data_IF_995365041173
#
_entry.id   IF_995365041173
#
_cell.length_a   1.000
_cell.length_b   1.000
_cell.length_c   1.000
_cell.angle_alpha   90.00
_cell.angle_beta   90.00
_cell.angle_gamma   90.00
#
_symmetry.space_group_name_H-M   'P 1'
#
loop_
_entity.id
_entity.type
_entity.pdbx_description
1 polymer ?
#
# COMPACT_ATOMS: atom_id res chain seq x y z
N UNK A 1 17.23 8.72 -8.79
CA UNK A 1 16.13 8.00 -7.86
C UNK A 1 14.60 8.79 -8.23
N UNK A 2 13.42 7.44 -9.02
CA UNK A 2 12.17 8.29 -8.79
C UNK A 2 11.20 8.47 -7.94
N UNK A 3 10.58 9.42 -7.55
CA UNK A 3 9.72 10.00 -6.41
C UNK A 3 9.34 8.93 -5.96
N UNK A 4 9.42 8.50 -4.48
CA UNK A 4 9.06 7.62 -3.48
C UNK A 4 7.78 8.31 -3.24
N UNK A 5 6.49 7.02 -3.82
CA UNK A 5 5.10 7.33 -2.87
C UNK A 5 5.20 6.90 -1.94
N UNK A 6 4.61 7.93 -1.43
CA UNK A 6 4.10 7.81 0.09
C UNK A 6 2.45 8.09 0.05
N UNK A 7 1.63 6.46 0.18
CA UNK A 7 0.18 6.35 0.44
C UNK A 7 -0.09 7.14 2.03
N UNK A 8 -1.57 6.78 2.37
CA UNK A 8 -1.88 7.10 3.54
C UNK A 8 -3.54 5.60 3.51
N UNK A 9 -4.05 6.46 5.06
CA UNK A 9 -5.00 5.61 4.87
C UNK A 9 -6.39 6.18 4.37
N UNK A 10 -7.03 7.54 3.68
CA UNK A 10 -7.48 7.55 2.46
C UNK A 10 -7.28 7.17 1.39
N UNK A 11 -6.31 6.91 0.93
CA UNK A 11 -5.88 5.93 -0.36
C UNK A 11 -6.30 4.64 -0.07
N UNK A 12 -5.79 4.20 1.00
CA UNK A 12 -6.46 2.94 1.21
C UNK A 12 -8.03 2.69 1.30
N UNK A 13 -9.23 3.23 1.70
CA UNK A 13 -10.04 3.22 1.80
C UNK A 13 -10.84 3.42 0.75
N UNK A 14 -9.98 3.97 -0.33
CA UNK A 14 -10.27 4.79 -1.83
C UNK A 14 -10.25 3.37 -2.37
N UNK A 15 -9.34 2.72 -2.01
CA UNK A 15 -8.73 1.17 -3.02
C UNK A 15 -9.71 0.09 -2.49
N UNK A 16 -10.40 0.47 -1.31
CA UNK A 16 -11.09 -0.55 -0.74
C UNK A 16 -12.48 -0.26 -1.84
N UNK A 17 -13.11 0.76 -2.11
CA UNK A 17 -14.29 1.31 -2.36
C UNK A 17 -14.02 0.58 -4.36
N UNK A 18 -12.89 0.77 -4.81
CA UNK A 18 -12.74 0.61 -6.18
C UNK A 18 -12.80 -0.74 -6.74
N UNK A 19 -11.55 -1.69 -5.54
CA UNK A 19 -12.03 -3.08 -5.49
C UNK A 19 -12.29 -4.28 -5.42
N UNK A 20 -13.56 -3.41 -4.21
CA UNK A 20 -14.23 -4.47 -3.47
C UNK A 20 -15.53 -3.80 -2.96
N UNK A 21 -16.27 -2.84 -4.09
CA UNK A 21 -17.55 -2.40 -3.75
C UNK A 21 -19.03 -3.08 -2.69
N UNK A 22 -18.63 -4.59 -2.68
CA UNK A 22 -19.79 -5.15 -2.17
C UNK A 22 -19.14 -6.06 -1.23
N UNK A 23 -17.66 -5.64 -0.78
CA UNK A 23 -17.08 -5.94 0.84
C UNK A 23 -17.91 -5.26 1.84
N UNK A 24 -17.93 -5.95 2.92
CA UNK A 24 -18.12 -5.27 4.07
C UNK A 24 -17.19 -4.14 4.34
N UNK A 25 -17.03 -3.18 5.00
CA UNK A 25 -16.15 -2.11 5.21
C UNK A 25 -15.34 -2.16 6.18
N UNK A 26 -14.55 -2.05 6.09
CA UNK A 26 -12.92 -1.85 6.94
C UNK A 26 -13.98 -1.97 8.91
N UNK A 27 -13.32 -2.90 9.00
CA UNK A 27 -13.65 -3.50 10.71
C UNK A 27 -12.51 -3.14 11.74
N UNK A 28 -11.34 -3.12 11.21
CA UNK A 28 -10.05 -2.79 12.02
C UNK A 28 -9.10 -1.52 10.88
N UNK A 29 -9.58 0.08 11.72
CA UNK A 29 -8.99 0.75 11.04
C UNK A 29 -7.33 0.70 11.62
N UNK A 30 -6.79 0.14 12.89
CA UNK A 30 -5.88 0.42 13.72
C UNK A 30 -4.63 -0.58 12.20
N UNK A 31 -5.13 -1.97 11.94
CA UNK A 31 -4.54 -2.22 10.80
C UNK A 31 -3.93 -1.79 9.53
N UNK A 32 -4.99 -0.53 9.37
CA UNK A 32 -4.61 0.12 8.43
C UNK A 32 -3.71 0.97 8.81
N UNK A 33 -3.41 1.64 9.69
CA UNK A 33 -2.96 2.59 10.10
C UNK A 33 -1.23 1.67 10.37
N UNK A 34 -1.55 0.81 10.81
CA UNK A 34 0.06 0.08 10.89
C UNK A 34 0.78 -0.32 9.50
N UNK A 35 0.04 -0.91 8.41
CA UNK A 35 0.15 -0.57 7.09
C UNK A 35 0.64 0.49 6.46
N UNK A 36 0.44 1.50 7.00
CA UNK A 36 0.91 2.96 6.50
C UNK A 36 1.98 3.27 7.20
N UNK A 37 1.97 3.26 8.71
CA UNK A 37 3.18 2.93 9.18
C UNK A 37 4.72 2.43 8.62
N UNK A 38 4.45 1.35 8.52
CA UNK A 38 5.21 0.25 8.28
C UNK A 38 5.82 0.47 6.52
N UNK A 39 4.99 0.85 6.02
CA UNK A 39 5.48 1.08 4.81
C UNK A 39 6.31 2.69 4.20
N UNK A 40 6.25 3.64 4.87
CA UNK A 40 6.54 4.68 5.32
C UNK A 40 8.32 4.85 5.73
N UNK A 41 8.15 3.50 7.16
CA UNK A 41 9.90 3.23 7.47
C UNK A 41 10.87 3.48 6.14
N UNK A 42 11.49 4.41 6.90
CA UNK A 42 13.29 3.74 6.46
C UNK A 42 14.14 3.26 7.33
N UNK A 43 13.97 2.04 6.93
CA UNK A 43 14.61 1.31 8.16
C UNK A 43 16.13 1.58 8.02
N UNK A 44 17.01 1.81 8.50
CA UNK A 44 18.59 2.34 8.88
C UNK A 44 19.05 0.88 8.27
N UNK A 45 19.00 -0.06 8.67
CA UNK A 45 19.23 -1.34 9.02
C UNK A 45 19.79 -2.12 8.21
N UNK A 46 19.52 -1.85 6.83
CA UNK A 46 19.45 -2.81 5.65
C UNK A 46 20.79 -2.39 4.30
N UNK A 47 21.29 -1.28 4.52
CA UNK A 47 22.23 -0.99 3.80
C UNK A 47 21.91 -0.89 2.14
N UNK A 48 20.37 -0.89 1.96
CA UNK A 48 19.96 -0.37 0.74
C UNK A 48 17.93 0.57 1.24
N UNK A 49 18.49 1.22 0.18
CA UNK A 49 16.98 2.00 0.71
C UNK A 49 15.23 1.38 0.36
N UNK A 50 14.39 1.56 0.57
CA UNK A 50 13.47 0.75 0.79
C UNK A 50 12.65 1.38 -0.62
N UNK A 51 12.71 0.22 -1.80
CA UNK A 51 12.36 0.45 -3.58
C UNK A 51 11.02 0.46 -2.86
N UNK A 52 10.30 0.63 -4.04
CA UNK A 52 8.84 0.10 -4.17
C UNK A 52 8.17 -0.60 -4.05
N UNK A 53 9.14 -2.00 -4.15
CA UNK A 53 8.60 -3.24 -4.07
C UNK A 53 8.58 -3.86 -2.39
N UNK A 54 9.05 -3.36 -1.55
CA UNK A 54 10.16 -3.36 -0.18
C UNK A 54 8.05 -2.88 0.21
N UNK A 55 8.38 -1.43 -0.09
CA UNK A 55 6.99 -0.93 0.38
C UNK A 55 5.75 -1.56 -0.30
N UNK A 56 5.46 -2.43 -1.16
CA UNK A 56 4.44 -2.57 -1.89
C UNK A 56 4.40 -3.98 -0.99
N UNK A 57 5.41 -4.99 -0.66
CA UNK A 57 5.57 -6.26 0.11
C UNK A 57 5.06 -5.44 1.63
N UNK A 58 5.60 -4.75 2.24
CA UNK A 58 5.60 -3.90 3.61
C UNK A 58 3.68 -4.06 3.59
N UNK A 59 2.78 -3.51 2.82
CA UNK A 59 1.51 -3.30 2.39
C UNK A 59 0.83 -4.94 2.85
N UNK A 60 1.45 -5.22 1.52
CA UNK A 60 0.87 -7.11 1.17
C UNK A 60 1.07 -7.67 2.71
N UNK A 61 1.82 -7.74 2.87
CA UNK A 61 2.04 -8.87 4.33
C UNK A 61 1.49 -8.27 5.29
N UNK A 62 1.37 -6.36 5.81
CA UNK A 62 0.89 -6.26 6.97
C UNK A 62 -0.74 -6.21 6.93
N UNK A 63 -1.16 -5.64 5.90
CA UNK A 63 -2.93 -6.28 5.89
C UNK A 63 -3.22 -7.58 5.69
N UNK A 64 -2.44 -8.40 4.90
CA UNK A 64 -2.71 -9.72 5.11
C UNK A 64 -2.47 -10.48 6.52
N UNK A 65 -1.70 -9.82 7.39
CA UNK A 65 -1.66 -10.66 8.50
C UNK A 65 -2.64 -9.89 9.78
N UNK A 66 -2.86 -8.56 9.97
CA UNK A 66 -3.64 -7.60 10.57
C UNK A 66 -4.90 -7.56 10.38
N UNK A 67 -5.50 -8.55 9.42
CA UNK A 67 -6.97 -8.65 8.42
C UNK A 67 -8.23 -7.38 9.00
N UNK A 68 -7.53 -6.17 8.59
CA UNK A 68 -8.40 -4.73 8.63
C UNK A 68 -9.99 -5.62 7.81
N UNK A 69 -10.14 -6.55 7.35
CA UNK A 69 -11.81 -6.85 7.02
C UNK A 69 -11.68 -8.04 7.83
N UNK A 70 -13.63 -7.66 7.29
CA UNK A 70 -13.91 -9.16 8.44
C UNK A 70 -13.40 -10.20 7.22
N UNK A 71 -13.69 -10.22 6.14
CA UNK A 71 -13.42 -11.28 4.96
C UNK A 71 -12.26 -10.95 3.89
N UNK A 72 -11.58 -11.59 2.90
CA UNK A 72 -11.18 -11.56 1.65
C UNK A 72 -9.76 -10.50 1.95
N UNK A 73 -9.32 -10.51 2.84
CA UNK A 73 -8.11 -9.58 3.50
C UNK A 73 -6.87 -9.56 2.15
N UNK A 74 -6.98 -11.04 1.78
CA UNK A 74 -5.44 -11.94 1.20
C UNK A 74 -6.19 -10.99 -0.43
N UNK A 75 -7.32 -10.75 -1.08
CA UNK A 75 -7.40 -9.97 -1.67
C UNK A 75 -6.94 -8.88 -1.74
N UNK A 76 -8.04 -7.90 -1.07
CA UNK A 76 -7.25 -6.56 -0.61
C UNK A 76 -5.94 -6.05 -0.64
N UNK A 77 -5.46 -6.90 -0.01
CA UNK A 77 -3.84 -6.75 0.55
C UNK A 77 -3.27 -6.87 -0.87
N UNK A 78 -3.21 -7.95 -1.62
CA UNK A 78 -2.77 -8.28 -3.04
C UNK A 78 -3.11 -6.92 -3.94
N UNK A 79 -4.34 -6.81 -4.24
CA UNK A 79 -4.66 -5.49 -5.19
C UNK A 79 -4.02 -4.00 -4.41
N UNK A 80 -4.12 -3.93 -3.28
CA UNK A 80 -3.28 -2.97 -2.79
C UNK A 80 -1.58 -2.69 -3.20
N UNK A 81 -0.82 -4.04 -2.74
CA UNK A 81 0.44 -3.73 -3.43
C UNK A 81 0.28 -3.86 -5.04
N UNK A 82 -0.27 -4.40 -6.16
CA UNK A 82 -0.51 -4.31 -7.14
C UNK A 82 -0.70 -2.56 -7.61
N UNK A 83 -1.59 -1.93 -7.20
CA UNK A 83 -2.30 -1.07 -7.22
C UNK A 83 -0.73 0.30 -7.11
N UNK A 84 -0.21 0.00 -5.84
CA UNK A 84 1.02 0.70 -5.28
C UNK A 84 1.84 1.15 -6.39
N UNK A 85 2.07 -0.39 -6.94
CA UNK A 85 3.67 -0.79 -7.20
C UNK A 85 3.30 -0.50 -8.72
N UNK A 86 1.86 -0.12 -9.96
CA UNK A 86 1.53 0.91 -10.81
C UNK A 86 1.23 2.38 -10.97
N UNK A 87 1.41 2.76 -9.22
CA UNK A 87 1.16 3.94 -9.41
C UNK A 87 2.23 4.43 -8.83
N UNK A 88 3.57 3.79 -8.42
CA UNK A 88 4.88 3.91 -8.32
C UNK A 88 5.88 4.64 -9.65
N UNK A 89 4.96 3.06 -10.61
CA UNK A 89 5.64 3.43 -12.25
C UNK A 89 5.06 4.80 -12.82
N UNK A 90 3.97 5.11 -12.82
CA UNK A 90 3.60 6.19 -13.00
C UNK A 90 4.07 7.43 -12.39
N UNK A 91 4.67 7.54 -11.36
CA UNK A 91 5.26 8.36 -10.29
C UNK A 91 6.83 8.76 -11.40
N UNK A 92 7.50 7.30 -11.58
CA UNK A 92 8.67 7.44 -11.98
C UNK A 92 8.31 8.35 -13.76
N UNK A 93 7.47 8.36 -14.73
CA UNK A 93 6.99 8.46 -16.03
C UNK A 93 6.75 10.18 -15.81
N UNK A 94 6.56 10.56 -14.74
CA UNK A 94 5.74 11.96 -14.90
C UNK A 94 7.13 13.09 -15.13
N UNK A 95 7.97 12.91 -15.74
CA UNK A 95 9.33 13.63 -15.76
C UNK A 95 9.85 13.69 -17.44
N UNK A 96 9.01 13.86 -18.40
CA UNK A 96 9.24 14.42 -19.98
C UNK A 96 8.07 14.95 -20.62
N UNK A 97 8.20 16.40 -20.55
CA UNK A 97 6.62 17.05 -21.34
C UNK A 97 6.61 17.97 -20.99
N UNK A 98 8.02 19.06 -21.59
CA UNK A 98 7.77 20.52 -21.47
C UNK A 98 7.63 20.73 -22.93
#
# INVERSE_FOLDING_TARGET
>A
MAPLLHIDVPWLLQRHEEVMPEQPAISDFSGLVAAVARHRVDPPRLGVDPDPAWRAAALLHTIALLRPLPASNARFAAATAVAYMHASGKASTRRTGR
#
